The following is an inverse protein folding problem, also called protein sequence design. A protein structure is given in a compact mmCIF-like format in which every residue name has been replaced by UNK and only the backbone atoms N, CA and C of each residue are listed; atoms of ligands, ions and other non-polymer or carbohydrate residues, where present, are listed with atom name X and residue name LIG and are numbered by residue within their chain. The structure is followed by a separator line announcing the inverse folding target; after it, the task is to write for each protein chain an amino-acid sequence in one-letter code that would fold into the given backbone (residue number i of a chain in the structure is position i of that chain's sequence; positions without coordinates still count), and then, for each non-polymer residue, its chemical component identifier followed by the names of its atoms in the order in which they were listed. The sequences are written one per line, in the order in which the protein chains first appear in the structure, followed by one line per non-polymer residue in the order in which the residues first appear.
data_IF_469951949112
#
_entry.id   IF_469951949112
#
_cell.length_a   1.000
_cell.length_b   1.000
_cell.length_c   1.000
_cell.angle_alpha   90.00
_cell.angle_beta   90.00
_cell.angle_gamma   90.00
#
_symmetry.space_group_name_H-M   'P 1'
#
loop_
_entity.id
_entity.type
_entity.pdbx_description
1 polymer ?
#
# COMPACT_ATOMS: atom_id res chain seq x y z
N UNK A 1 8.93 -23.18 1.73
CA UNK A 1 9.67 -21.50 1.69
C UNK A 1 9.41 -21.06 0.24
N UNK A 2 8.82 -20.10 0.55
CA UNK A 2 7.95 -19.01 -0.70
C UNK A 2 9.03 -18.51 -0.50
N UNK A 3 10.31 -18.26 -1.44
CA UNK A 3 11.47 -17.54 -2.02
C UNK A 3 11.87 -16.40 -1.76
N UNK A 4 12.58 -16.31 -0.37
CA UNK A 4 13.03 -14.99 -0.02
C UNK A 4 12.43 -13.80 0.64
N UNK A 5 11.51 -13.78 1.37
CA UNK A 5 10.89 -12.91 2.11
C UNK A 5 11.15 -13.88 4.20
N UNK A 6 11.78 -12.79 4.37
CA UNK A 6 12.26 -12.97 5.99
C UNK A 6 10.67 -12.43 6.28
N UNK A 7 10.33 -12.79 7.79
CA UNK A 7 9.68 -12.35 8.50
C UNK A 7 9.50 -11.02 8.30
N UNK A 8 10.57 -10.11 9.07
CA UNK A 8 10.70 -8.70 8.64
C UNK A 8 10.35 -8.23 7.67
N UNK A 9 9.98 -8.65 6.00
CA UNK A 9 10.00 -8.58 4.54
C UNK A 9 8.09 -8.54 4.56
N UNK A 10 8.14 -9.31 5.26
CA UNK A 10 6.99 -9.50 6.01
C UNK A 10 5.83 -8.34 6.41
N UNK A 11 6.47 -8.36 7.25
CA UNK A 11 5.69 -7.75 8.58
C UNK A 11 5.51 -5.88 7.51
N UNK A 12 6.61 -5.56 7.36
CA UNK A 12 7.11 -4.47 6.56
C UNK A 12 6.19 -4.36 5.70
N UNK A 13 5.56 -5.04 4.85
CA UNK A 13 4.89 -5.20 3.21
C UNK A 13 3.25 -5.14 3.92
N UNK A 14 2.89 -5.99 4.95
CA UNK A 14 1.79 -5.75 6.02
C UNK A 14 1.50 -3.84 6.74
N UNK A 15 2.47 -3.58 7.85
CA UNK A 15 2.65 -2.36 7.67
C UNK A 15 2.64 -1.19 6.61
N UNK A 16 3.28 -1.39 5.19
CA UNK A 16 2.76 -0.36 4.12
C UNK A 16 1.43 -0.43 3.56
N UNK A 17 0.66 -1.86 3.83
CA UNK A 17 -0.47 -1.97 2.97
C UNK A 17 -1.53 -1.58 4.09
N UNK A 18 -1.08 -1.63 5.20
CA UNK A 18 -1.93 -0.86 6.17
C UNK A 18 -2.08 0.86 6.11
N UNK A 19 -1.22 1.04 6.02
CA UNK A 19 -0.72 2.77 5.91
C UNK A 19 -1.69 3.31 4.99
N UNK A 20 -1.80 2.61 3.86
CA UNK A 20 -2.44 2.97 2.56
C UNK A 20 -3.70 2.78 2.47
N UNK A 21 -4.52 2.00 3.54
CA UNK A 21 -6.04 1.08 3.79
C UNK A 21 -6.59 2.52 4.44
N UNK A 22 -5.52 2.88 5.81
CA UNK A 22 -6.04 4.10 6.89
C UNK A 22 -5.79 5.49 6.02
N UNK A 23 -5.15 5.85 5.04
CA UNK A 23 -4.39 6.21 4.14
C UNK A 23 -6.31 6.69 3.33
N UNK A 24 -6.45 5.92 2.86
CA UNK A 24 -7.78 5.98 1.97
C UNK A 24 -8.77 6.07 2.83
N UNK A 25 -9.03 5.64 3.84
CA UNK A 25 -10.14 5.94 4.67
C UNK A 25 -10.29 7.33 5.21
N UNK A 26 -8.56 8.15 5.40
CA UNK A 26 -8.61 9.50 6.44
C UNK A 26 -9.54 10.38 5.19
N UNK A 27 -8.88 9.98 3.84
CA UNK A 27 -9.19 10.85 2.53
C UNK A 27 -10.61 10.77 2.47
N UNK A 28 -11.30 10.11 2.74
CA UNK A 28 -12.51 9.70 2.47
C UNK A 28 -13.16 9.21 0.97
N UNK A 29 -11.98 8.66 0.56
CA UNK A 29 -11.95 7.38 -0.51
C UNK A 29 -13.28 5.90 -0.91
N UNK A 30 -14.30 7.07 -1.31
CA UNK A 30 -15.52 5.68 -1.56
C UNK A 30 -16.18 5.37 -2.30
N UNK A 31 -14.97 5.66 -3.74
CA UNK A 31 -15.06 5.24 -5.30
C UNK A 31 -14.10 3.74 -5.13
N UNK A 32 -15.00 3.19 -5.61
CA UNK A 32 -14.70 1.94 -6.07
C UNK A 32 -13.29 1.77 -7.44
N UNK A 33 -13.21 3.13 -8.42
CA UNK A 33 -12.02 3.18 -9.50
C UNK A 33 -11.16 3.58 -8.68
N UNK A 34 -11.61 4.51 -7.60
CA UNK A 34 -10.50 5.69 -7.23
C UNK A 34 -9.26 4.24 -6.26
N UNK A 35 -10.28 3.39 -5.58
CA UNK A 35 -10.16 2.51 -4.07
C UNK A 35 -9.26 1.12 -5.32
N UNK A 36 -9.48 1.21 -6.28
CA UNK A 36 -9.01 0.09 -7.50
C UNK A 36 -7.50 0.23 -7.86
N UNK A 37 -7.77 1.77 -8.45
CA UNK A 37 -6.86 2.63 -8.59
C UNK A 37 -5.46 2.77 -7.99
N UNK A 38 -5.86 3.12 -6.66
CA UNK A 38 -5.21 3.15 -5.71
C UNK A 38 -4.23 1.87 -4.81
N UNK A 39 -4.80 0.95 -5.13
CA UNK A 39 -4.28 -0.69 -5.17
C UNK A 39 -3.49 -0.98 -6.02
N UNK A 40 -3.99 -0.45 -7.28
CA UNK A 40 -2.84 -1.16 -8.44
C UNK A 40 -2.04 -0.65 -8.55
N UNK A 41 -1.77 0.84 -8.35
CA UNK A 41 -0.63 1.82 -8.52
C UNK A 41 0.32 1.47 -6.96
N UNK A 42 -0.13 0.73 -5.65
CA UNK A 42 0.71 0.20 -5.06
C UNK A 42 1.43 -1.20 -5.74
N UNK A 43 0.65 -2.00 -6.00
CA UNK A 43 1.05 -2.76 -6.37
C UNK A 43 2.62 -3.18 -7.61
N UNK A 44 1.99 -2.35 -8.74
CA UNK A 44 3.04 -1.81 -9.54
C UNK A 44 3.99 -1.02 -9.32
N UNK A 45 3.91 0.07 -8.29
CA UNK A 45 5.04 0.86 -8.00
C UNK A 45 4.93 0.91 -6.66
N UNK A 46 5.34 0.38 -5.80
CA UNK A 46 4.92 0.40 -3.88
C UNK A 46 5.51 1.61 -3.58
N UNK A 47 6.93 2.07 -4.07
CA UNK A 47 8.00 3.31 -3.79
C UNK A 47 7.43 4.48 -4.13
N UNK A 48 6.95 4.33 -5.06
CA UNK A 48 6.14 5.54 -6.04
C UNK A 48 4.76 6.17 -5.20
N UNK A 49 4.02 5.05 -5.16
CA UNK A 49 2.97 5.58 -4.09
C UNK A 49 3.29 6.10 -2.76
N UNK A 50 3.74 5.25 -2.06
CA UNK A 50 4.62 5.56 -0.70
C UNK A 50 4.58 7.23 -0.58
N UNK A 51 5.86 7.34 -1.79
CA UNK A 51 6.37 8.97 -1.51
C UNK A 51 5.56 9.83 -2.19
N UNK A 52 4.31 9.40 -3.12
CA UNK A 52 3.66 10.67 -3.38
C UNK A 52 2.15 10.62 -2.75
N UNK A 53 2.33 9.70 -1.62
CA UNK A 53 0.95 9.97 -0.20
C UNK A 53 1.84 10.43 1.19
N UNK A 54 3.07 10.75 0.89
CA UNK A 54 4.03 11.01 1.93
C UNK A 54 3.74 9.65 3.63
N UNK A 55 3.80 8.44 2.86
CA UNK A 55 3.70 7.58 3.88
C UNK A 55 5.05 6.50 4.09
N UNK A 56 6.41 7.48 3.78
CA UNK A 56 7.39 6.90 3.98
C UNK A 56 7.68 6.87 5.65
#
# INVERSE_FOLDING_TARGET
MRRGWTNAKVDQELRNRKRILEYMVKNNYTDFKQISDTINAYQSTPDKLLKKLNLE
#
